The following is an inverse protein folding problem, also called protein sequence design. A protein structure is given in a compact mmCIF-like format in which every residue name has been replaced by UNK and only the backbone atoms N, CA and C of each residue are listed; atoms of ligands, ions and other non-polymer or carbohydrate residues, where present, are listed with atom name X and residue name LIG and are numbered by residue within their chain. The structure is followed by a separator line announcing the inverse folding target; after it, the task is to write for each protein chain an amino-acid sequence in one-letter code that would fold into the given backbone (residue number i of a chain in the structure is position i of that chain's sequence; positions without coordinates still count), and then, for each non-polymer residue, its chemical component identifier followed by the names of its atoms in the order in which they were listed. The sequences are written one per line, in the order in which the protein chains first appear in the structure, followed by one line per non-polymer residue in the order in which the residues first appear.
data_IF_861805727146
#
_entry.id   IF_861805727146
#
_cell.length_a   1.000
_cell.length_b   1.000
_cell.length_c   1.000
_cell.angle_alpha   90.00
_cell.angle_beta   90.00
_cell.angle_gamma   90.00
#
_symmetry.space_group_name_H-M   'P 1'
#
loop_
_entity.id
_entity.type
_entity.pdbx_description
1 polymer ?
#
# COMPACT_ATOMS: atom_id res chain seq x y z
N UNK A 1 29.58 22.47 26.62
CA UNK A 1 28.93 22.05 25.66
C UNK A 1 29.30 20.75 24.70
N UNK A 2 30.59 20.58 24.63
CA UNK A 2 31.30 19.79 23.72
C UNK A 2 30.98 18.33 24.08
N UNK A 3 31.47 18.23 25.48
CA UNK A 3 31.21 16.80 26.38
C UNK A 3 29.83 16.25 26.17
N UNK A 4 28.60 17.24 26.30
CA UNK A 4 27.37 17.06 26.57
C UNK A 4 26.85 16.73 25.05
N UNK A 5 27.11 16.89 23.71
CA UNK A 5 26.91 16.68 23.00
C UNK A 5 27.36 15.11 22.42
N UNK A 6 28.76 14.85 22.44
CA UNK A 6 29.55 13.61 22.62
C UNK A 6 28.59 12.71 23.65
N UNK A 7 28.48 12.94 24.36
CA UNK A 7 27.35 11.84 25.74
C UNK A 7 26.36 11.88 24.97
N UNK A 8 25.59 12.59 24.54
CA UNK A 8 24.38 12.29 23.78
C UNK A 8 24.66 11.42 22.39
N UNK A 9 25.59 11.61 21.76
CA UNK A 9 26.05 11.00 20.48
C UNK A 9 26.28 9.42 20.85
N UNK A 10 26.74 8.82 22.02
CA UNK A 10 26.96 7.64 22.88
C UNK A 10 26.13 7.40 23.32
N UNK A 11 24.93 7.42 23.75
CA UNK A 11 23.98 7.46 24.21
C UNK A 11 22.90 6.99 22.94
N UNK A 12 22.60 7.65 22.08
CA UNK A 12 21.68 7.45 20.65
C UNK A 12 22.64 6.08 20.18
N UNK A 13 24.04 5.78 19.45
CA UNK A 13 24.41 4.92 19.60
C UNK A 13 24.48 3.57 20.26
N UNK A 14 24.05 3.78 21.57
CA UNK A 14 23.87 2.65 22.76
C UNK A 14 22.59 1.92 22.68
N UNK A 15 21.54 2.94 22.38
CA UNK A 15 20.06 2.64 21.77
C UNK A 15 20.01 1.71 20.39
N UNK A 16 20.88 2.43 19.28
CA UNK A 16 20.88 1.47 18.18
C UNK A 16 21.37 -0.31 18.00
N UNK A 17 22.19 -0.29 19.04
CA UNK A 17 23.27 -1.47 19.91
C UNK A 17 22.21 -2.56 20.08
N UNK A 18 21.05 -2.37 20.66
CA UNK A 18 19.57 -3.61 20.90
C UNK A 18 19.89 -4.63 19.82
N UNK A 19 20.33 -6.02 20.13
CA UNK A 19 20.56 -6.74 19.86
C UNK A 19 18.58 -7.19 19.19
N UNK A 20 18.23 -6.91 17.37
CA UNK A 20 17.09 -7.39 16.84
C UNK A 20 17.05 -8.61 17.31
N UNK A 21 16.23 -9.40 18.61
CA UNK A 21 16.19 -10.42 18.59
C UNK A 21 14.92 -10.69 17.69
N UNK A 22 15.76 -11.80 16.72
CA UNK A 22 15.03 -12.44 15.41
C UNK A 22 14.10 -13.18 16.26
N UNK A 23 12.74 -12.62 16.79
CA UNK A 23 11.58 -13.72 17.01
C UNK A 23 10.87 -14.12 15.81
N UNK A 24 11.04 -15.53 15.68
CA UNK A 24 10.13 -16.36 14.74
C UNK A 24 8.93 -15.71 14.81
N UNK A 25 8.48 -15.01 14.17
CA UNK A 25 6.44 -14.97 13.81
C UNK A 25 5.74 -16.12 13.63
N UNK A 26 5.88 -16.42 15.24
CA UNK A 26 5.11 -17.90 14.97
C UNK A 26 3.36 -17.76 15.16
N UNK A 27 2.85 -16.48 14.74
CA UNK A 27 1.39 -16.20 14.44
C UNK A 27 1.26 -15.20 13.50
N UNK A 28 1.98 -15.28 12.57
CA UNK A 28 1.30 -14.49 11.09
C UNK A 28 0.11 -14.66 10.65
N UNK A 29 -0.67 -13.56 10.87
CA UNK A 29 -2.17 -14.06 10.86
C UNK A 29 -2.28 -14.64 9.31
N UNK A 30 -2.62 -15.44 8.86
CA UNK A 30 -3.27 -15.37 7.76
C UNK A 30 -4.17 -14.62 6.52
N UNK A 31 -3.42 -13.94 5.69
CA UNK A 31 -4.19 -12.75 5.33
C UNK A 31 -4.95 -13.33 3.83
N UNK A 32 -6.27 -13.15 2.97
CA UNK A 32 -6.21 -13.21 1.65
C UNK A 32 -5.54 -12.07 1.10
N UNK A 33 -5.72 -12.06 -0.23
CA UNK A 33 -5.27 -10.76 -1.04
C UNK A 33 -3.96 -9.99 -0.26
N UNK A 34 -2.67 -10.76 -0.71
CA UNK A 34 -1.10 -10.90 -0.13
C UNK A 34 -0.78 -9.65 -1.01
N UNK A 35 -1.03 -9.28 -2.11
CA UNK A 35 -0.98 -8.38 -3.45
C UNK A 35 -1.44 -7.00 -2.78
N UNK A 36 -2.06 -7.08 -2.13
CA UNK A 36 -2.31 -5.23 -1.39
C UNK A 36 -1.52 -4.66 -0.81
N UNK A 37 -0.44 -5.73 -0.20
CA UNK A 37 1.01 -5.19 0.51
C UNK A 37 2.34 -4.81 -0.31
N UNK A 38 1.37 -5.40 -1.86
CA UNK A 38 3.32 -4.83 -2.90
C UNK A 38 2.78 -3.01 -2.96
N UNK A 39 4.34 -2.65 -2.37
CA UNK A 39 4.46 -1.33 -2.55
C UNK A 39 4.17 -0.82 -3.61
N UNK A 40 3.42 0.62 -4.05
CA UNK A 40 3.62 0.97 -4.81
C UNK A 40 4.34 2.85 -4.86
N UNK A 41 4.70 2.84 -5.99
CA UNK A 41 5.53 4.12 -6.62
C UNK A 41 6.77 3.99 -5.95
N UNK A 42 7.67 4.44 -6.93
CA UNK A 42 9.61 4.70 -6.64
C UNK A 42 10.00 5.44 -5.55
N UNK A 43 8.87 6.48 -5.37
CA UNK A 43 9.54 7.67 -3.83
C UNK A 43 8.93 6.63 -2.67
N UNK A 44 7.95 6.30 -2.45
CA UNK A 44 7.47 5.64 -1.14
C UNK A 44 8.39 4.53 -1.25
N UNK A 45 8.90 3.57 -1.66
CA UNK A 45 9.37 2.24 -2.14
C UNK A 45 11.10 3.14 -1.61
N UNK A 46 11.41 3.94 -2.51
CA UNK A 46 12.91 4.28 -1.48
C UNK A 46 12.96 4.74 -0.68
N UNK A 47 11.68 5.34 -0.13
CA UNK A 47 11.61 5.28 1.64
C UNK A 47 11.72 4.70 2.13
N UNK A 48 11.78 3.09 1.52
CA UNK A 48 11.34 2.08 2.38
C UNK A 48 10.13 1.67 3.24
N UNK A 49 8.84 2.20 2.24
CA UNK A 49 7.63 1.93 3.06
C UNK A 49 7.64 3.38 4.01
N UNK A 50 7.95 4.13 3.85
CA UNK A 50 7.89 5.13 5.21
C UNK A 50 7.35 6.15 4.52
N UNK A 51 6.17 6.44 4.16
CA UNK A 51 5.58 7.11 3.00
C UNK A 51 4.14 7.89 3.60
N UNK A 52 3.71 7.23 4.39
CA UNK A 52 2.30 7.46 5.39
C UNK A 52 1.74 9.09 5.93
N UNK A 53 3.11 9.88 6.23
CA UNK A 53 3.03 11.18 6.81
C UNK A 53 3.44 12.24 5.75
N UNK A 54 4.05 11.99 4.93
CA UNK A 54 4.47 12.33 3.40
C UNK A 54 3.78 12.16 2.37
N UNK A 55 2.86 11.33 2.11
CA UNK A 55 2.00 11.40 0.77
C UNK A 55 1.34 12.02 0.49
N UNK A 56 1.07 12.56 -0.93
CA UNK A 56 0.93 13.49 -1.56
C UNK A 56 0.75 14.11 -2.79
N UNK A 57 0.67 12.64 -3.25
CA UNK A 57 0.30 12.04 -5.08
C UNK A 57 -0.94 11.38 -4.84
N UNK A 58 -1.01 10.77 -6.36
CA UNK A 58 -1.76 9.68 -6.98
C UNK A 58 -1.51 8.19 -6.12
N UNK A 59 -0.35 7.79 -5.51
CA UNK A 59 -0.15 6.99 -4.90
C UNK A 59 -0.69 6.92 -3.62
N UNK A 60 -0.73 8.16 -3.01
CA UNK A 60 -1.53 8.29 -1.66
C UNK A 60 -2.70 7.46 -1.39
N UNK A 61 -3.27 7.05 -2.17
CA UNK A 61 -4.25 6.33 -2.21
C UNK A 61 -4.19 4.59 -1.20
N UNK A 62 -2.77 4.10 -2.15
CA UNK A 62 -1.95 2.86 -1.33
C UNK A 62 -1.62 3.29 -0.17
N UNK A 63 -0.62 4.40 -0.05
CA UNK A 63 0.03 4.66 1.28
C UNK A 63 -0.78 4.96 2.13
N UNK A 64 -1.85 6.46 2.79
CA UNK A 64 -2.48 6.58 3.57
C UNK A 64 -3.45 7.56 2.40
N UNK A 65 -4.76 7.38 1.94
CA UNK A 65 -5.43 7.96 1.28
C UNK A 65 -5.72 10.03 1.41
N UNK A 66 -5.84 9.65 3.07
CA UNK A 66 -6.04 11.15 3.06
C UNK A 66 -4.62 11.90 2.21
N UNK A 67 -3.51 12.07 2.03
CA UNK A 67 -2.97 12.42 1.50
C UNK A 67 -3.31 12.90 -0.26
N UNK A 68 -4.01 12.21 -0.63
CA UNK A 68 -4.77 12.77 -2.26
C UNK A 68 -4.96 14.48 -1.99
N UNK A 69 -5.86 14.59 -0.58
CA UNK A 69 -6.10 16.19 -0.19
C UNK A 69 -5.00 16.87 -0.72
N UNK A 70 -3.52 16.54 -0.05
CA UNK A 70 -2.49 18.16 -0.99
C UNK A 70 -2.20 17.80 -2.20
N UNK A 71 -2.65 17.11 -3.15
CA UNK A 71 -2.81 17.19 -4.53
C UNK A 71 -3.43 18.67 -5.38
N UNK A 72 -2.47 18.85 -5.74
CA UNK A 72 -2.94 20.45 -6.62
C UNK A 72 -3.81 20.59 -7.52
N UNK A 73 -3.62 19.65 -8.25
CA UNK A 73 -4.46 19.20 -9.62
C UNK A 73 -4.95 17.82 -9.89
N UNK A 74 -5.62 17.94 -10.98
CA UNK A 74 -5.52 16.24 -11.79
C UNK A 74 -4.11 15.53 -12.01
N UNK A 75 -4.29 14.62 -11.36
CA UNK A 75 -2.59 13.52 -11.34
C UNK A 75 -3.48 12.02 -11.72
N UNK A 76 -2.37 11.54 -12.39
CA UNK A 76 -2.47 10.18 -13.00
C UNK A 76 -0.99 9.38 -12.33
N UNK A 77 -0.57 8.08 -12.06
CA UNK A 77 0.25 7.22 -11.93
C UNK A 77 0.16 6.09 -12.86
N UNK A 78 1.14 5.31 -12.72
CA UNK A 78 1.18 4.14 -13.59
C UNK A 78 2.21 3.67 -12.84
N UNK A 79 2.50 2.49 -12.42
CA UNK A 79 3.48 1.52 -11.62
C UNK A 79 3.60 0.14 -12.29
N UNK A 80 4.64 -0.66 -13.18
CA UNK A 80 4.52 -1.56 -13.50
C UNK A 80 6.11 -1.60 -13.08
N UNK A 81 5.99 -3.01 -12.39
CA UNK A 81 6.89 -3.69 -11.67
C UNK A 81 6.76 -5.50 -12.19
N UNK A 82 8.17 -5.84 -12.20
CA UNK A 82 8.43 -7.71 -12.18
C UNK A 82 8.73 -7.69 -10.95
N UNK A 83 7.67 -8.11 -10.40
CA UNK A 83 7.34 -8.91 -9.38
C UNK A 83 8.38 -10.65 -9.19
N UNK A 84 8.17 -11.06 -7.96
CA UNK A 84 9.26 -12.46 -8.24
C UNK A 84 8.43 -13.48 -8.88
N UNK A 85 9.33 -14.52 -9.40
CA UNK A 85 8.52 -15.69 -9.95
C UNK A 85 7.77 -15.20 -11.24
N UNK A 86 8.62 -13.93 -11.80
CA UNK A 86 7.70 -13.51 -13.45
C UNK A 86 6.04 -13.30 -12.79
N UNK A 87 5.68 -12.65 -11.89
CA UNK A 87 5.14 -11.80 -11.35
C UNK A 87 4.52 -11.07 -12.18
N UNK A 88 3.87 -10.52 -12.56
CA UNK A 88 3.52 -8.73 -13.15
C UNK A 88 2.74 -8.16 -12.23
N UNK A 89 3.15 -7.00 -11.28
CA UNK A 89 2.18 -5.75 -10.57
C UNK A 89 2.29 -4.68 -11.29
N UNK A 90 0.78 -5.16 -11.32
CA UNK A 90 0.24 -3.30 -12.22
C UNK A 90 -0.59 -2.36 -10.92
N UNK A 91 -0.42 -1.23 -10.80
CA UNK A 91 -0.96 -0.13 -10.39
C UNK A 91 -1.25 1.38 -11.30
N UNK A 92 -2.60 1.01 -11.70
CA UNK A 92 -2.93 2.85 -11.68
C UNK A 92 -3.88 3.49 -10.50
N UNK A 93 -3.51 4.72 -10.68
CA UNK A 93 -4.12 5.68 -10.20
C UNK A 93 -4.41 7.24 -10.57
N UNK A 94 -5.54 7.71 -10.39
CA UNK A 94 -6.14 8.95 -10.85
C UNK A 94 -6.42 9.74 -9.41
N UNK A 95 -6.35 10.59 -9.51
CA UNK A 95 -6.37 11.53 -8.55
C UNK A 95 -7.09 12.97 -9.02
N UNK A 96 -8.14 13.75 -8.72
CA UNK A 96 -8.83 14.62 -9.21
C UNK A 96 -9.27 15.99 -7.72
N UNK A 97 -8.82 16.30 -7.86
CA UNK A 97 -8.76 17.80 -6.80
C UNK A 97 -10.55 18.12 -7.10
N UNK A 98 -11.78 18.76 -6.25
CA UNK A 98 -12.91 19.03 -6.74
C UNK A 98 -12.83 20.27 -5.81
N UNK A 99 -12.19 21.81 -5.71
CA UNK A 99 -11.68 22.60 -5.06
C UNK A 99 -12.31 22.96 -4.01
N UNK A 100 -13.32 23.07 -3.65
CA UNK A 100 -13.87 22.92 -2.05
C UNK A 100 -14.46 21.96 -1.47
N UNK A 101 -14.62 21.08 -2.46
CA UNK A 101 -15.26 19.86 -1.95
C UNK A 101 -14.43 18.46 -1.15
N UNK A 102 -12.92 19.23 -1.76
CA UNK A 102 -11.94 17.52 -1.16
C UNK A 102 -11.41 17.47 -3.06
N UNK A 103 -11.38 15.85 -2.63
CA UNK A 103 -9.81 15.28 -3.18
C UNK A 103 -10.67 14.61 -3.75
N UNK A 104 -11.18 13.70 -5.21
CA UNK A 104 -11.34 12.14 -5.38
C UNK A 104 -9.93 11.79 -5.77
N UNK A 105 -10.43 10.21 -6.02
CA UNK A 105 -9.48 9.53 -6.73
C UNK A 105 -9.88 7.63 -6.88
N UNK A 106 -9.15 7.36 -7.92
CA UNK A 106 -9.57 5.49 -8.47
C UNK A 106 -8.61 5.16 -8.53
N UNK A 107 -8.39 3.75 -8.02
CA UNK A 107 -7.28 2.99 -8.49
C UNK A 107 -7.98 1.41 -8.70
N UNK A 108 -6.62 1.15 -9.13
CA UNK A 108 -6.74 -0.29 -9.72
C UNK A 108 -5.27 -0.55 -9.36
N UNK A 109 -5.23 -1.54 -9.01
CA UNK A 109 -4.27 -2.76 -8.73
C UNK A 109 -4.39 -4.25 -8.94
N UNK A 110 -3.48 -4.32 -9.85
CA UNK A 110 -3.84 -5.73 -10.40
C UNK A 110 -1.88 -6.51 -10.21
N UNK A 111 -2.03 -8.31 -10.08
CA UNK A 111 -1.01 -9.04 -9.64
C UNK A 111 -1.85 -10.26 -10.99
N UNK A 112 -0.69 -10.32 -11.96
CA UNK A 112 -0.88 -11.41 -13.38
C UNK A 112 0.16 -12.23 -12.98
N UNK A 113 0.39 -12.82 -14.03
CA UNK A 113 1.20 -14.43 -13.90
C UNK A 113 0.69 -14.42 -15.68
N UNK A 114 1.91 -15.07 -16.18
CA UNK A 114 1.92 -15.39 -17.10
C UNK A 114 1.14 -17.21 -17.30
N UNK A 115 0.42 -17.41 -18.59
CA UNK A 115 0.25 -19.08 -18.30
C UNK A 115 0.97 -20.07 -18.25
N UNK A 116 1.05 -20.89 -17.47
CA UNK A 116 1.90 -22.53 -17.03
C UNK A 116 1.58 -23.33 -17.22
N UNK A 117 1.62 -24.42 -17.35
CA UNK A 117 1.28 -25.44 -17.82
C UNK A 117 1.34 -26.18 -16.39
N UNK A 118 -0.10 -26.59 -16.19
CA UNK A 118 -0.47 -28.17 -15.34
C UNK A 118 0.73 -29.25 -15.40
N UNK A 119 1.14 -29.62 -14.27
CA UNK A 119 2.23 -30.67 -14.12
C UNK A 119 1.64 -31.20 -12.93
N UNK A 120 1.20 -32.79 -13.44
CA UNK A 120 1.06 -33.84 -11.62
C UNK A 120 2.35 -34.86 -11.84
N UNK A 121 2.14 -35.73 -10.71
CA UNK A 121 3.06 -36.68 -10.07
C UNK A 121 3.39 -37.34 -11.03
N UNK A 122 2.27 -37.80 -12.31
CA UNK A 122 2.15 -38.77 -13.12
C UNK A 122 2.53 -38.08 -14.51
N UNK A 123 2.61 -36.61 -14.14
CA UNK A 123 2.57 -36.25 -15.83
C UNK A 123 3.44 -35.03 -15.66
N UNK A 124 5.02 -35.09 -15.05
CA UNK A 124 5.59 -34.08 -15.05
C UNK A 124 6.10 -32.87 -15.86
N UNK A 125 5.75 -33.03 -16.89
CA UNK A 125 6.29 -32.69 -18.59
C UNK A 125 5.02 -32.25 -18.71
N UNK A 126 4.20 -32.09 -18.08
CA UNK A 126 2.81 -31.47 -18.73
C UNK A 126 1.49 -32.31 -18.67
N UNK A 127 -0.02 -32.42 -18.54
CA UNK A 127 -0.97 -32.26 -18.77
C UNK A 127 -1.86 -31.61 -19.84
N UNK A 128 -0.76 -30.68 -20.74
CA UNK A 128 -1.70 -30.16 -21.76
C UNK A 128 -2.59 -29.01 -21.47
N UNK A 129 -3.04 -28.88 -20.44
CA UNK A 129 -3.71 -27.99 -19.60
C UNK A 129 -2.97 -26.69 -19.08
N UNK A 130 -2.97 -25.56 -19.52
CA UNK A 130 -2.66 -24.33 -18.46
C UNK A 130 -3.76 -23.38 -17.86
N UNK A 131 -2.84 -22.69 -16.45
CA UNK A 131 -3.55 -21.81 -16.09
C UNK A 131 -2.80 -20.82 -15.45
N UNK A 132 -4.08 -19.33 -15.48
CA UNK A 132 -3.45 -18.31 -15.17
C UNK A 132 -3.98 -18.40 -13.66
N UNK A 133 -3.56 -17.35 -13.04
CA UNK A 133 -3.74 -16.93 -11.90
C UNK A 133 -3.45 -15.37 -11.88
N UNK A 134 -4.57 -14.82 -11.05
CA UNK A 134 -4.76 -12.96 -11.15
C UNK A 134 -5.54 -12.84 -10.01
N UNK A 135 -4.92 -11.71 -9.47
CA UNK A 135 -5.80 -10.83 -8.38
C UNK A 135 -6.08 -9.18 -8.84
N UNK A 136 -7.14 -8.57 -8.62
CA UNK A 136 -7.14 -7.41 -9.15
C UNK A 136 -8.16 -6.81 -7.49
N UNK A 137 -7.57 -5.44 -7.58
CA UNK A 137 -8.52 -4.50 -6.50
C UNK A 137 -8.94 -3.53 -7.16
N UNK A 138 -9.96 -2.67 -7.14
CA UNK A 138 -10.16 -1.49 -7.59
C UNK A 138 -10.61 -0.54 -6.48
N UNK A 139 -10.38 0.66 -6.27
CA UNK A 139 -10.66 1.33 -5.00
C UNK A 139 -11.25 2.79 -5.59
N UNK A 140 -12.30 2.95 -4.46
CA UNK A 140 -12.65 4.47 -4.78
C UNK A 140 -12.25 5.48 -4.14
N UNK A 141 -11.48 6.29 -3.86
CA UNK A 141 -11.34 7.25 -2.44
C UNK A 141 -11.86 8.37 -2.90
N UNK A 142 -11.96 8.84 -1.46
CA UNK A 142 -12.02 11.04 -1.10
C UNK A 142 -11.45 10.99 -0.23
N UNK A 143 -10.87 12.54 0.21
CA UNK A 143 -10.22 12.71 0.98
C UNK A 143 -10.36 14.56 0.92
N UNK A 144 -10.39 14.86 2.27
CA UNK A 144 -10.76 16.55 2.13
C UNK A 144 -9.64 16.46 3.45
N UNK A 145 -9.52 18.03 3.43
CA UNK A 145 -8.53 18.96 4.51
C UNK A 145 -9.98 19.66 5.56
N UNK A 146 -10.25 19.03 6.81
CA UNK A 146 -11.00 19.31 7.68
C UNK A 146 -10.84 21.06 8.54
N UNK A 147 -9.64 21.13 8.84
CA UNK A 147 -9.00 21.94 9.43
C UNK A 147 -8.07 22.37 8.65
N UNK A 148 -7.28 24.10 8.75
CA UNK A 148 -5.31 23.97 8.22
C UNK A 148 -4.44 22.74 8.84
N UNK A 149 -5.07 22.34 9.71
CA UNK A 149 -3.53 21.40 10.46
C UNK A 149 -4.54 19.98 10.11
N UNK A 150 -5.69 19.34 9.82
CA UNK A 150 -5.93 18.06 9.89
C UNK A 150 -7.09 17.83 8.68
N UNK A 151 -6.74 16.21 8.06
CA UNK A 151 -7.27 16.12 7.17
C UNK A 151 -7.93 14.42 6.80
N UNK A 152 -8.63 14.01 6.52
CA UNK A 152 -8.99 12.56 6.81
C UNK A 152 -9.59 12.71 5.35
N UNK A 153 -9.25 11.10 4.89
CA UNK A 153 -9.74 10.18 3.75
C UNK A 153 -10.06 8.61 4.25
N UNK A 154 -11.07 8.36 3.31
CA UNK A 154 -11.43 7.06 2.88
C UNK A 154 -11.83 6.21 1.71
N UNK A 155 -11.35 5.10 1.99
CA UNK A 155 -11.33 4.39 0.36
C UNK A 155 -12.08 2.98 0.79
N UNK A 156 -13.09 2.93 -0.03
CA UNK A 156 -13.58 1.82 -0.48
C UNK A 156 -13.28 0.72 -1.69
N UNK A 157 -13.02 -0.56 -1.14
CA UNK A 157 -11.81 -1.55 -2.35
C UNK A 157 -12.95 -2.49 -2.62
N UNK A 158 -13.06 -2.69 -3.55
CA UNK A 158 -13.38 -4.59 -4.65
C UNK A 158 -12.29 -5.30 -4.66
N UNK A 159 -12.24 -6.23 -4.08
CA UNK A 159 -10.52 -7.49 -4.19
C UNK A 159 -11.69 -8.46 -4.62
N UNK A 160 -10.63 -8.91 -5.76
CA UNK A 160 -11.06 -9.92 -6.25
C UNK A 160 -9.76 -11.34 -6.76
N UNK A 161 -10.07 -12.24 -6.70
CA UNK A 161 -8.36 -12.85 -6.76
C UNK A 161 -9.07 -14.07 -7.85
N UNK A 162 -8.31 -14.91 -8.58
CA UNK A 162 -8.47 -15.89 -9.46
C UNK A 162 -7.70 -16.93 -9.40
N UNK A 163 -7.82 -18.24 -9.15
CA UNK A 163 -7.04 -19.56 -9.29
C UNK A 163 -7.79 -20.41 -10.61
N UNK A 164 -7.26 -20.37 -11.35
CA UNK A 164 -7.98 -21.11 -12.38
C UNK A 164 -9.63 -21.04 -12.45
N UNK A 165 -10.28 -22.36 -11.96
CA UNK A 165 -12.01 -22.19 -11.86
C UNK A 165 -12.53 -21.40 -10.90
N UNK A 166 -11.59 -20.98 -10.03
CA UNK A 166 -12.18 -20.95 -8.22
C UNK A 166 -11.65 -19.02 -8.92
N UNK A 167 -12.73 -18.25 -7.90
CA UNK A 167 -12.57 -17.39 -7.67
C UNK A 167 -13.32 -16.79 -6.48
N UNK A 168 -12.56 -16.15 -5.19
CA UNK A 168 -12.67 -15.18 -4.27
C UNK A 168 -12.67 -13.57 -4.56
N UNK A 169 -14.19 -12.96 -3.98
CA UNK A 169 -14.08 -11.58 -3.34
C UNK A 169 -14.68 -11.13 -2.55
N UNK A 170 -13.97 -10.14 -1.95
CA UNK A 170 -14.49 -9.32 -0.87
C UNK A 170 -14.51 -7.83 -1.12
N UNK A 171 -14.91 -6.75 0.21
CA UNK A 171 -14.72 -5.47 0.23
C UNK A 171 -13.97 -5.29 1.14
N UNK A 172 -13.23 -3.95 1.06
CA UNK A 172 -12.33 -3.50 1.78
C UNK A 172 -12.13 -1.86 2.20
N UNK A 173 -11.98 -1.40 3.48
CA UNK A 173 -12.39 -0.14 3.62
C UNK A 173 -10.61 0.52 4.36
N UNK A 174 -10.12 1.27 3.44
CA UNK A 174 -9.41 2.03 3.68
C UNK A 174 -9.46 3.21 4.55
N UNK A 175 -8.84 4.07 5.67
CA UNK A 175 -9.00 5.08 6.40
C UNK A 175 -7.79 5.75 7.25
N UNK A 176 -7.33 7.15 6.00
CA UNK A 176 -6.06 7.73 6.55
C UNK A 176 -6.26 9.15 7.06
N UNK A 177 -5.80 9.50 7.93
CA UNK A 177 -5.76 10.94 8.51
C UNK A 177 -3.69 11.35 8.76
N UNK A 178 -4.57 12.78 8.30
CA UNK A 178 -2.83 14.19 8.41
C UNK A 178 -2.84 14.82 9.69
N UNK A 179 -2.29 14.89 10.40
CA UNK A 179 -2.13 16.35 10.86
C UNK A 179 -1.06 16.95 11.16
N UNK A 180 -1.02 18.29 11.21
CA UNK A 180 0.25 18.98 11.19
C UNK A 180 0.25 19.76 12.31
N UNK A 181 1.17 19.88 12.97
CA UNK A 181 1.47 20.50 14.68
C UNK A 181 1.78 21.83 14.05
N UNK A 182 1.67 22.33 14.94
CA UNK A 182 2.34 23.88 15.35
C UNK A 182 3.82 23.78 15.65
N UNK A 183 4.59 22.75 15.75
CA UNK A 183 6.25 22.92 16.44
C UNK A 183 6.52 22.13 14.82
N UNK A 184 7.42 23.37 14.22
CA UNK A 184 8.13 23.28 13.23
C UNK A 184 7.80 22.65 12.19
N UNK A 185 6.46 22.42 11.53
CA UNK A 185 6.21 22.04 10.47
C UNK A 185 5.79 20.14 10.75
N UNK A 186 6.07 19.81 11.99
CA UNK A 186 6.05 18.08 11.77
C UNK A 186 4.90 17.74 11.55
N UNK A 187 4.42 16.54 11.27
CA UNK A 187 3.15 16.05 10.69
C UNK A 187 3.07 14.28 11.10
N UNK A 188 1.78 14.30 11.57
CA UNK A 188 1.84 12.69 11.97
C UNK A 188 0.45 12.27 11.08
N UNK A 189 0.88 11.56 10.73
CA UNK A 189 0.14 10.37 9.89
C UNK A 189 -0.20 9.18 10.50
N UNK A 190 -1.52 8.48 10.22
CA UNK A 190 -2.13 7.71 10.69
C UNK A 190 -2.82 6.88 9.33
N UNK A 191 -2.92 5.69 8.88
CA UNK A 191 -3.31 4.99 7.84
C UNK A 191 -3.61 3.24 8.32
N UNK A 192 -5.02 3.14 8.11
CA UNK A 192 -5.79 1.95 8.65
C UNK A 192 -5.93 1.32 7.00
N UNK A 193 -5.43 0.09 6.38
CA UNK A 193 -5.22 -0.10 5.17
C UNK A 193 -5.86 -1.22 5.13
N UNK A 194 -6.95 -2.00 4.03
CA UNK A 194 -7.42 -3.39 3.83
C UNK A 194 -8.33 -3.87 4.80
N UNK A 195 -9.23 -2.96 6.02
CA UNK A 195 -9.66 -3.56 7.07
C UNK A 195 -11.29 -4.04 6.20
N UNK A 196 -12.02 -5.15 5.76
CA UNK A 196 -12.24 -5.56 5.38
C UNK A 196 -13.06 -6.84 5.48
N UNK A 197 -14.12 -7.21 4.21
CA UNK A 197 -14.48 -8.98 4.95
C UNK A 197 -13.48 -9.90 4.55
N UNK A 198 -13.78 -11.34 4.85
CA UNK A 198 -13.43 -12.53 4.75
C UNK A 198 -13.41 -12.57 3.13
N UNK A 199 -12.64 -12.91 1.58
CA UNK A 199 -12.45 -13.62 0.62
C UNK A 199 -13.36 -14.50 0.62
N UNK A 200 -14.63 -14.49 -0.10
CA UNK A 200 -15.27 -15.77 -0.59
C UNK A 200 -15.93 -16.01 -2.21
#
# INVERSE_FOLDING_TARGET
MRYFKQSLLLLLSLLISWPCFSRDVTKVGTTAAPFLTIGVGARPLAMGGAFVSVANDASAMFWNVSGISKVRGPEIIFNHSDWLADINFDYVGIVAPLSNFGTIGVNITSLSMDDFEQTTEMQPEGTGVRFSVGSMAIGLSYARQLTDKFTIGFTGKYVREHIWNTSATGFALDIGTLFTTPFNGLRIGMSISNFGTKLQ
#
